data_IF_425716174416
#
_entry.id   IF_425716174416
#
_cell.length_a   1.000
_cell.length_b   1.000
_cell.length_c   1.000
_cell.angle_alpha   90.00
_cell.angle_beta   90.00
_cell.angle_gamma   90.00
#
_symmetry.space_group_name_H-M   'P 1'
#
loop_
_entity.id
_entity.type
_entity.pdbx_description
1 polymer ?
#
# COMPACT_ATOMS: atom_id res chain seq x y z
N UNK A 1 13.66 34.42 -31.86
CA UNK A 1 12.67 34.02 -32.94
C UNK A 1 13.01 33.30 -33.92
N UNK A 2 12.59 32.14 -34.41
CA UNK A 2 13.34 31.01 -35.01
C UNK A 2 12.61 31.57 -36.68
N UNK A 3 13.82 31.03 -37.24
CA UNK A 3 13.45 31.66 -39.09
C UNK A 3 12.27 30.69 -39.50
N UNK A 4 12.32 31.32 -40.40
CA UNK A 4 10.42 30.27 -41.17
C UNK A 4 10.90 28.93 -41.55
N UNK A 5 12.45 28.79 -42.14
CA UNK A 5 12.85 27.38 -42.36
C UNK A 5 13.12 26.37 -41.06
N UNK A 6 13.02 26.77 -40.42
CA UNK A 6 13.46 26.07 -39.23
C UNK A 6 11.84 26.03 -38.33
N UNK A 7 10.98 27.03 -38.48
CA UNK A 7 9.75 26.41 -37.79
C UNK A 7 9.25 25.53 -38.92
N UNK A 8 9.41 25.38 -40.52
CA UNK A 8 8.75 24.66 -40.84
C UNK A 8 9.18 23.08 -40.79
N UNK A 9 10.80 23.14 -40.22
CA UNK A 9 11.37 21.36 -40.64
C UNK A 9 10.64 21.26 -38.73
N UNK A 10 11.00 22.36 -38.15
CA UNK A 10 9.88 22.03 -36.87
C UNK A 10 8.60 20.96 -36.34
N UNK A 11 8.15 21.57 -37.58
CA UNK A 11 6.39 20.92 -38.06
C UNK A 11 6.67 19.91 -38.77
N UNK A 12 7.22 20.08 -39.46
CA UNK A 12 7.89 18.78 -40.17
C UNK A 12 8.22 17.33 -39.40
N UNK A 13 9.60 17.51 -38.56
CA UNK A 13 9.73 16.89 -37.13
C UNK A 13 8.25 16.32 -36.65
N UNK A 14 8.10 17.49 -36.04
CA UNK A 14 7.08 17.43 -34.68
C UNK A 14 5.80 16.29 -35.49
N UNK A 15 5.32 16.05 -36.47
CA UNK A 15 4.10 15.66 -37.32
C UNK A 15 5.16 14.22 -37.43
N UNK A 16 5.97 14.10 -37.80
CA UNK A 16 6.80 12.64 -37.95
C UNK A 16 7.17 11.65 -36.64
N UNK A 17 6.97 12.41 -35.60
CA UNK A 17 7.40 12.16 -34.17
C UNK A 17 6.00 11.57 -33.74
N UNK A 18 4.55 11.91 -34.43
CA UNK A 18 3.54 10.97 -33.59
C UNK A 18 3.74 10.12 -33.93
N UNK A 19 3.38 9.27 -32.33
CA UNK A 19 2.52 7.85 -32.71
C UNK A 19 1.71 7.57 -33.65
N UNK A 20 2.56 6.04 -34.27
CA UNK A 20 1.27 5.47 -35.30
C UNK A 20 0.12 4.85 -34.64
N UNK A 21 -1.03 5.14 -35.65
CA UNK A 21 -2.42 4.83 -35.06
C UNK A 21 -1.93 2.96 -35.21
N UNK A 22 -2.71 1.80 -34.08
CA UNK A 22 -2.16 0.32 -33.77
C UNK A 22 -1.19 0.18 -33.39
N UNK A 23 -0.30 0.73 -33.14
CA UNK A 23 1.04 0.71 -32.10
C UNK A 23 0.54 0.29 -30.75
N UNK A 24 1.14 -1.15 -30.93
CA UNK A 24 0.46 -2.02 -29.31
C UNK A 24 1.73 -1.62 -28.51
N UNK A 25 1.36 -0.10 -27.63
CA UNK A 25 2.55 -0.13 -26.69
C UNK A 25 2.01 -0.27 -25.74
N UNK A 26 1.10 -1.50 -25.19
CA UNK A 26 1.04 -2.31 -23.86
C UNK A 26 2.21 -3.45 -23.81
N UNK A 27 2.59 -3.92 -25.21
CA UNK A 27 3.66 -4.84 -25.01
C UNK A 27 5.08 -4.03 -25.02
N UNK A 28 4.69 -3.29 -25.87
CA UNK A 28 6.14 -2.43 -25.63
C UNK A 28 6.59 -1.55 -24.59
N UNK A 29 5.43 -1.23 -23.84
CA UNK A 29 5.57 -0.75 -22.20
C UNK A 29 6.17 -1.89 -21.66
N UNK A 30 5.60 -3.14 -21.23
CA UNK A 30 5.45 -4.44 -20.21
C UNK A 30 7.02 -4.72 -21.11
N UNK A 31 7.47 -4.81 -21.86
CA UNK A 31 8.68 -5.03 -22.25
C UNK A 31 9.77 -4.44 -21.83
N UNK A 32 10.03 -3.13 -22.51
CA UNK A 32 10.59 -1.56 -21.73
C UNK A 32 11.10 -1.96 -20.16
N UNK A 33 9.83 -1.78 -19.66
CA UNK A 33 10.06 -2.15 -17.91
C UNK A 33 10.75 -3.05 -17.72
N UNK A 34 10.20 -4.45 -18.24
CA UNK A 34 11.05 -5.82 -17.95
C UNK A 34 11.71 -6.10 -18.15
N UNK A 35 12.48 -4.91 -19.19
CA UNK A 35 14.19 -5.22 -19.44
C UNK A 35 15.25 -5.39 -18.35
N UNK A 36 15.12 -3.75 -17.46
CA UNK A 36 16.31 -3.34 -16.79
C UNK A 36 16.05 -4.03 -15.05
N UNK A 37 14.58 -4.87 -15.29
CA UNK A 37 15.02 -5.83 -13.66
C UNK A 37 16.09 -6.94 -13.71
N UNK A 38 16.99 -7.01 -14.91
CA UNK A 38 18.22 -8.03 -14.69
C UNK A 38 19.13 -7.40 -13.95
N UNK A 39 19.19 -6.13 -14.35
CA UNK A 39 20.40 -5.38 -13.98
C UNK A 39 19.72 -5.14 -12.30
N UNK A 40 18.49 -4.46 -11.96
CA UNK A 40 18.31 -3.89 -10.93
C UNK A 40 18.44 -5.00 -9.91
N UNK A 41 18.23 -6.15 -10.27
CA UNK A 41 18.79 -7.39 -9.72
C UNK A 41 19.81 -7.40 -8.85
N UNK A 42 21.13 -7.39 -9.86
CA UNK A 42 22.49 -7.28 -9.71
C UNK A 42 22.86 -5.73 -8.53
N UNK A 43 22.08 -4.96 -8.72
CA UNK A 43 22.74 -3.95 -8.07
C UNK A 43 21.77 -3.72 -6.56
N UNK A 44 21.14 -4.71 -6.60
CA UNK A 44 20.72 -4.19 -4.65
C UNK A 44 21.24 -4.78 -3.73
N UNK A 45 22.18 -5.79 -4.20
CA UNK A 45 22.70 -6.44 -3.09
C UNK A 45 24.26 -5.51 -2.55
N UNK A 46 24.92 -4.23 -3.04
CA UNK A 46 25.52 -3.60 -2.02
C UNK A 46 24.65 -2.64 -1.52
N UNK A 47 23.52 -1.79 -1.68
CA UNK A 47 22.85 -1.31 -0.56
C UNK A 47 22.29 -1.43 0.32
N UNK A 48 22.70 -2.49 0.89
CA UNK A 48 21.57 -3.75 1.76
C UNK A 48 22.22 -2.66 3.26
N UNK A 49 23.62 -2.41 3.61
CA UNK A 49 24.29 -2.35 4.26
C UNK A 49 24.51 -0.72 5.19
N UNK A 50 23.85 0.50 4.43
CA UNK A 50 23.61 1.79 4.45
C UNK A 50 22.58 2.85 5.02
N UNK A 51 21.51 2.14 4.96
CA UNK A 51 20.79 2.91 5.85
C UNK A 51 20.06 2.30 7.05
N UNK A 52 19.62 3.42 7.97
CA UNK A 52 19.02 2.81 9.30
C UNK A 52 17.30 2.39 9.69
N UNK A 53 17.01 2.71 8.17
CA UNK A 53 15.34 2.28 7.57
C UNK A 53 15.41 0.96 7.25
N UNK A 54 14.94 -0.36 7.41
CA UNK A 54 14.84 -1.18 6.23
C UNK A 54 13.51 -0.95 5.00
N UNK A 55 14.12 -0.32 4.04
CA UNK A 55 13.50 -0.03 2.75
C UNK A 55 13.41 -0.60 2.18
N UNK A 56 12.61 -1.63 1.31
CA UNK A 56 12.58 -2.98 0.05
C UNK A 56 13.35 -1.78 -0.61
N UNK A 57 14.77 -2.06 -1.41
CA UNK A 57 15.30 -1.87 -2.64
C UNK A 57 14.88 -2.66 -4.00
N UNK A 58 15.21 -2.03 -5.20
CA UNK A 58 15.25 -2.95 -6.02
C UNK A 58 14.12 -4.12 -6.30
N UNK A 59 14.52 -5.27 -7.14
CA UNK A 59 13.09 -5.72 -7.57
C UNK A 59 12.36 -6.47 -6.35
N UNK A 60 12.32 -6.59 -5.41
CA UNK A 60 11.33 -6.49 -4.29
C UNK A 60 10.51 -5.15 -3.81
N UNK A 61 11.21 -3.99 -4.36
CA UNK A 61 10.07 -2.67 -4.15
C UNK A 61 9.07 -3.03 -5.28
N UNK A 62 9.98 -3.36 -6.32
CA UNK A 62 8.87 -3.35 -7.99
C UNK A 62 7.61 -4.14 -7.87
N UNK A 63 8.03 -5.48 -7.28
CA UNK A 63 6.92 -6.52 -6.87
C UNK A 63 5.75 -5.67 -6.06
N UNK A 64 6.39 -4.97 -5.37
CA UNK A 64 5.46 -4.64 -3.80
C UNK A 64 4.44 -4.00 -4.81
N UNK A 65 4.99 -2.63 -5.35
CA UNK A 65 4.01 -1.41 -6.10
C UNK A 65 3.55 -2.38 -6.98
N UNK A 66 3.80 -3.17 -8.18
CA UNK A 66 2.68 -4.28 -9.01
C UNK A 66 1.66 -4.21 -8.36
N UNK A 67 2.00 -5.40 -7.10
CA UNK A 67 0.93 -6.36 -6.30
C UNK A 67 -0.05 -5.41 -5.39
N UNK A 68 -0.06 -4.12 -5.50
CA UNK A 68 -0.21 -2.85 -4.24
C UNK A 68 -0.03 -3.45 -2.94
N UNK A 69 1.23 -4.13 -2.60
CA UNK A 69 1.14 -4.41 -1.16
C UNK A 69 2.44 -3.49 -0.57
N UNK A 70 2.15 -2.47 0.24
CA UNK A 70 2.60 -1.42 0.26
C UNK A 70 3.23 -1.61 2.28
N UNK A 71 3.32 -3.20 2.96
CA UNK A 71 3.41 -3.77 4.41
C UNK A 71 4.64 -2.68 4.49
N UNK A 72 5.40 -2.53 3.82
CA UNK A 72 7.00 -2.12 4.29
C UNK A 72 6.84 -0.42 4.06
N UNK A 73 5.72 0.28 4.04
CA UNK A 73 5.69 1.95 3.37
C UNK A 73 6.75 2.72 4.65
N UNK A 74 6.80 3.44 3.77
CA UNK A 74 7.62 4.76 4.60
C UNK A 74 6.89 6.15 4.44
N UNK A 75 6.80 6.89 5.32
CA UNK A 75 6.53 8.00 5.19
C UNK A 75 7.53 9.09 5.80
N UNK A 76 8.02 10.26 4.27
CA UNK A 76 8.44 11.63 5.00
C UNK A 76 8.20 12.55 5.38
N UNK A 77 8.22 12.80 6.76
CA UNK A 77 6.95 14.15 7.29
C UNK A 77 7.72 15.04 7.39
N UNK A 78 7.31 16.65 6.97
CA UNK A 78 7.88 17.49 7.28
C UNK A 78 7.55 18.04 8.21
N UNK A 79 7.67 18.47 9.35
CA UNK A 79 7.82 19.64 10.54
C UNK A 79 7.81 20.70 10.76
N UNK A 80 6.93 21.40 11.51
CA UNK A 80 7.22 23.36 10.94
C UNK A 80 7.75 23.47 12.74
N UNK A 81 7.94 22.67 13.68
CA UNK A 81 8.49 23.13 15.03
C UNK A 81 9.32 21.65 15.04
N UNK A 82 10.15 21.60 16.48
CA UNK A 82 11.32 20.47 16.79
C UNK A 82 10.08 19.74 17.52
N UNK A 83 10.24 18.66 17.07
CA UNK A 83 9.04 16.85 17.53
C UNK A 83 9.99 16.10 18.35
N UNK A 84 9.20 15.55 19.30
CA UNK A 84 9.48 14.30 19.85
C UNK A 84 8.99 13.33 19.17
N UNK A 85 9.67 12.15 19.27
CA UNK A 85 9.70 10.60 18.83
C UNK A 85 8.37 10.27 18.98
N UNK A 86 7.64 10.41 20.48
CA UNK A 86 6.45 9.84 21.16
C UNK A 86 5.56 10.66 20.51
N UNK A 87 5.12 11.59 19.33
CA UNK A 87 3.90 12.54 18.96
C UNK A 87 3.78 11.56 17.76
N UNK A 88 4.63 10.60 17.15
CA UNK A 88 4.71 9.79 15.84
C UNK A 88 4.41 8.29 16.22
N UNK A 89 5.36 7.53 17.13
CA UNK A 89 5.44 6.31 17.13
C UNK A 89 4.45 6.02 17.72
N UNK A 90 3.55 4.86 17.31
CA UNK A 90 2.31 3.59 17.84
C UNK A 90 3.04 3.54 19.10
N UNK A 91 2.78 3.49 20.07
CA UNK A 91 2.53 2.65 21.35
C UNK A 91 1.41 2.28 22.23
N UNK A 92 1.29 0.96 22.04
CA UNK A 92 0.10 0.08 22.61
C UNK A 92 0.59 -0.08 24.36
N UNK A 93 -0.29 -0.02 25.24
CA UNK A 93 0.15 -0.56 26.82
C UNK A 93 0.91 -1.83 26.53
N UNK A 94 0.77 -2.82 25.93
CA UNK A 94 2.09 -3.96 26.16
C UNK A 94 3.63 -3.65 25.20
N UNK A 95 3.73 -2.62 25.14
CA UNK A 95 5.48 -2.03 24.41
C UNK A 95 5.16 -1.22 25.29
N UNK A 96 4.68 -0.83 26.73
CA UNK A 96 5.40 0.12 27.60
C UNK A 96 4.88 -0.93 29.29
N UNK A 97 4.19 -1.72 29.27
CA UNK A 97 4.19 -2.57 30.31
C UNK A 97 5.69 -3.47 31.21
N UNK A 98 6.14 -2.78 31.95
CA UNK A 98 6.74 -3.62 32.42
C UNK A 98 6.97 -5.32 32.87
N UNK A 99 5.35 -5.50 33.54
CA UNK A 99 5.22 -6.95 33.47
C UNK A 99 3.78 -7.12 34.25
N UNK A 100 2.98 -8.16 33.89
CA UNK A 100 1.52 -8.76 33.81
C UNK A 100 1.97 -9.99 34.58
N UNK A 101 1.28 -10.16 36.02
CA UNK A 101 1.53 -11.14 37.34
C UNK A 101 -0.24 -11.31 37.40
N UNK A 102 -0.57 -12.66 36.07
CA UNK A 102 -2.25 -13.54 36.90
C UNK A 102 -1.73 -14.16 37.89
N UNK A 103 -2.45 -14.44 39.02
CA UNK A 103 -2.36 -15.25 40.28
C UNK A 103 -4.14 -15.45 40.66
N UNK A 104 -4.42 -16.74 40.59
CA UNK A 104 -6.03 -17.32 40.49
C UNK A 104 -6.08 -17.64 41.70
N UNK A 105 -4.74 -17.64 43.27
CA UNK A 105 -5.14 -17.65 44.74
C UNK A 105 -5.82 -17.14 45.13
N UNK A 106 -5.25 -15.49 45.08
CA UNK A 106 -5.76 -14.42 45.65
C UNK A 106 -6.60 -13.41 44.58
N UNK A 107 -7.67 -12.69 44.95
CA UNK A 107 -7.87 -11.53 44.51
C UNK A 107 -7.14 -10.73 44.70
N UNK A 108 -5.86 -10.86 43.30
CA UNK A 108 -4.73 -9.69 43.09
C UNK A 108 -4.76 -8.77 42.34
N UNK A 109 -4.17 -7.16 42.54
CA UNK A 109 -4.54 -6.19 42.14
C UNK A 109 -3.18 -6.54 40.74
N UNK A 110 -2.90 -6.15 38.94
CA UNK A 110 -2.37 -5.95 38.53
C UNK A 110 -1.43 -4.56 38.47
N UNK A 111 -0.20 -4.60 38.56
CA UNK A 111 0.36 -3.09 38.42
C UNK A 111 0.69 -2.66 37.26
N UNK A 112 -0.20 -1.69 37.00
CA UNK A 112 0.33 -1.28 35.45
C UNK A 112 0.21 0.35 36.00
N UNK A 113 1.81 1.05 35.67
CA UNK A 113 2.55 2.07 35.93
C UNK A 113 1.56 2.79 34.51
N UNK A 114 0.42 4.05 34.73
CA UNK A 114 0.61 5.42 33.88
C UNK A 114 -0.49 5.93 34.21
N UNK A 115 -0.47 7.54 34.32
CA UNK A 115 -1.44 8.14 34.65
C UNK A 115 -2.30 9.13 33.43
N UNK A 116 -1.60 8.59 32.26
CA UNK A 116 -2.68 8.72 31.00
C UNK A 116 -3.71 7.61 30.75
N UNK A 117 -3.46 6.21 31.10
CA UNK A 117 -3.80 5.13 31.05
C UNK A 117 -5.43 5.15 32.10
N UNK A 118 -5.26 5.99 32.65
CA UNK A 118 -6.23 5.67 33.48
C UNK A 118 -7.74 6.42 33.10
N UNK A 119 -7.51 7.53 32.34
CA UNK A 119 -8.80 8.33 31.90
C UNK A 119 -9.35 7.64 30.77
N UNK A 120 -8.56 7.21 29.55
CA UNK A 120 -9.06 6.47 28.14
C UNK A 120 -9.75 5.20 29.08
N UNK A 121 -9.08 3.93 29.61
CA UNK A 121 -9.97 3.54 30.78
C UNK A 121 -11.18 3.28 30.70
N UNK A 122 -11.28 4.14 31.74
CA UNK A 122 -11.93 4.55 32.43
C UNK A 122 -13.31 5.38 31.47
N UNK A 123 -13.29 6.55 30.00
CA UNK A 123 -14.05 6.56 29.04
C UNK A 123 -14.48 5.00 28.38
N UNK A 124 -13.63 3.90 27.87
CA UNK A 124 -13.80 2.69 27.06
C UNK A 124 -14.50 1.60 27.29
N UNK A 125 -14.60 2.27 28.93
CA UNK A 125 -15.60 1.23 29.93
C UNK A 125 -16.83 1.26 30.44
N UNK A 126 -17.28 2.67 30.16
CA UNK A 126 -18.79 2.55 30.89
C UNK A 126 -19.92 1.86 30.46
N UNK A 127 -19.64 1.21 29.64
CA UNK A 127 -20.62 0.32 28.65
C UNK A 127 -21.41 -1.37 29.48
N UNK A 128 -20.07 -1.50 30.35
CA UNK A 128 -19.90 -2.90 30.80
C UNK A 128 -20.10 -3.17 32.06
N UNK A 129 -21.51 -3.40 32.54
CA UNK A 129 -21.24 -3.28 34.02
C UNK A 129 -20.72 -4.74 35.05
N UNK A 130 -19.87 -5.47 34.14
CA UNK A 130 -19.17 -6.58 34.37
C UNK A 130 -18.12 -6.28 35.28
N UNK A 131 -17.13 -5.21 35.00
CA UNK A 131 -15.95 -4.92 35.62
C UNK A 131 -15.66 -3.64 35.88
N UNK A 132 -15.31 -3.35 37.08
CA UNK A 132 -14.85 -2.83 37.77
C UNK A 132 -13.00 -2.15 37.86
N UNK A 133 -12.77 -1.11 37.33
CA UNK A 133 -11.45 -0.42 37.86
C UNK A 133 -10.86 -0.08 38.96
N UNK A 134 -10.58 -0.26 39.65
CA UNK A 134 -10.04 0.39 41.17
C UNK A 134 -8.72 1.03 40.67
N UNK A 135 -8.89 2.64 41.36
CA UNK A 135 -7.05 2.98 41.30
C UNK A 135 -7.04 3.03 43.00
N UNK A 136 -6.11 2.58 43.25
CA UNK A 136 -5.31 2.06 44.75
C UNK A 136 -4.79 3.22 44.83
N UNK A 137 -5.06 4.58 45.94
CA UNK A 137 -4.52 5.51 46.05
C UNK A 137 -3.13 5.19 46.54
N UNK A 138 -2.75 4.68 47.36
CA UNK A 138 -1.31 4.54 48.19
C UNK A 138 -0.46 4.11 46.76
N UNK A 139 -0.40 4.05 45.80
CA UNK A 139 0.90 3.40 44.34
C UNK A 139 0.14 4.59 43.40
N UNK A 140 0.64 5.97 43.22
CA UNK A 140 0.14 6.32 42.05
C UNK A 140 0.57 6.37 40.53
N UNK A 141 0.88 4.90 40.15
CA UNK A 141 1.26 4.57 39.09
C UNK A 141 1.08 3.42 38.92
N UNK A 142 -0.29 2.93 39.50
CA UNK A 142 -0.84 1.05 39.52
C UNK A 142 -1.70 1.39 38.96
N UNK A 143 -2.89 0.40 38.35
CA UNK A 143 -4.27 0.29 37.78
C UNK A 143 -4.75 -0.92 38.23
N UNK A 144 -5.43 -1.33 38.88
CA UNK A 144 -6.00 -2.68 39.64
C UNK A 144 -7.05 -2.84 38.76
N UNK A 145 -7.20 -3.83 37.97
CA UNK A 145 -8.57 -4.67 37.06
C UNK A 145 -9.17 -5.90 38.37
N UNK A 146 -10.23 -5.52 38.55
CA UNK A 146 -11.20 -6.59 39.17
C UNK A 146 -12.31 -7.00 38.30
N UNK A 147 -12.18 -8.04 37.72
CA UNK A 147 -13.33 -8.95 37.18
C UNK A 147 -14.49 -9.73 38.18
N UNK A 148 -15.41 -9.46 37.87
CA UNK A 148 -16.51 -10.17 38.42
C UNK A 148 -17.14 -11.62 37.03
N UNK A 149 -16.78 -12.29 37.76
CA UNK A 149 -17.03 -13.61 36.89
C UNK A 149 -18.08 -14.30 37.72
N UNK A 150 -19.28 -14.70 37.26
CA UNK A 150 -20.19 -15.56 37.13
C UNK A 150 -19.97 -17.01 37.30
N UNK A 151 -19.13 -17.88 36.85
CA UNK A 151 -18.98 -19.15 36.45
C UNK A 151 -17.23 -19.79 37.27
N UNK A 152 -17.76 -21.08 37.86
CA UNK A 152 -16.47 -21.51 38.96
C UNK A 152 -16.43 -22.65 37.64
N UNK A 153 -15.24 -22.19 36.54
CA UNK A 153 -14.57 -23.39 35.68
C UNK A 153 -13.01 -23.24 35.76
N UNK A 154 -12.12 -24.17 36.03
CA UNK A 154 -10.94 -24.60 35.98
C UNK A 154 -10.16 -23.43 34.84
N UNK A 155 -10.51 -22.45 34.11
CA UNK A 155 -9.50 -21.46 32.99
C UNK A 155 -9.93 -20.22 33.80
N UNK A 156 -10.47 -19.67 34.93
CA UNK A 156 -10.62 -18.22 34.98
C UNK A 156 -9.69 -17.50 34.24
N UNK A 157 -8.23 -18.04 34.67
CA UNK A 157 -6.96 -17.11 34.21
C UNK A 157 -7.02 -16.98 32.98
N UNK A 158 -7.30 -17.93 32.31
CA UNK A 158 -7.65 -17.67 30.32
C UNK A 158 -8.66 -16.90 30.21
N UNK A 159 -9.29 -16.85 30.78
CA UNK A 159 -10.79 -16.05 30.33
C UNK A 159 -10.52 -14.60 30.73
N UNK A 160 -9.74 -14.21 31.88
CA UNK A 160 -9.14 -13.29 32.50
C UNK A 160 -8.31 -12.43 31.39
N UNK A 161 -7.35 -13.34 31.19
CA UNK A 161 -6.43 -12.93 29.97
C UNK A 161 -6.92 -12.97 29.04
N UNK A 162 -7.62 -13.75 28.90
CA UNK A 162 -8.08 -12.89 26.95
C UNK A 162 -8.94 -11.94 27.14
N UNK A 163 -9.72 -11.63 28.14
CA UNK A 163 -10.48 -10.36 28.41
C UNK A 163 -9.78 -9.19 28.71
N UNK A 164 -8.73 -9.32 29.62
CA UNK A 164 -7.62 -8.19 29.69
C UNK A 164 -7.12 -7.79 28.34
N UNK A 165 -6.21 -9.52 27.23
CA UNK A 165 -5.67 -8.80 26.09
C UNK A 165 -6.84 -8.62 25.29
N UNK A 166 -8.24 -8.47 24.98
CA UNK A 166 -8.46 -8.39 24.44
C UNK A 166 -9.50 -6.44 24.94
N UNK A 167 -9.33 -5.95 25.76
CA UNK A 167 -9.47 -4.29 26.09
C UNK A 167 -8.40 -3.78 26.31
N UNK A 168 -7.10 -4.57 26.80
CA UNK A 168 -6.13 -3.79 27.21
C UNK A 168 -5.27 -3.23 26.14
N UNK A 169 -4.85 -4.87 25.52
CA UNK A 169 -3.37 -4.46 24.46
C UNK A 169 -4.03 -3.65 22.91
N UNK A 170 -5.22 -3.33 22.78
CA UNK A 170 -5.52 -1.96 21.86
C UNK A 170 -5.30 -0.85 21.84
N UNK A 171 -5.41 -0.40 23.58
CA UNK A 171 -5.68 0.49 23.81
C UNK A 171 -3.95 1.56 23.64
N UNK A 172 -4.17 2.56 23.19
CA UNK A 172 -3.41 3.52 22.23
C UNK A 172 -3.19 4.18 23.67
N UNK A 173 -1.37 4.55 23.50
CA UNK A 173 -0.99 5.64 24.69
C UNK A 173 -0.73 7.06 23.96
N UNK A 174 -0.27 6.91 23.02
CA UNK A 174 0.73 7.62 22.15
C UNK A 174 0.66 7.53 20.73
N UNK A 175 0.96 8.77 19.89
CA UNK A 175 1.89 8.11 18.25
C UNK A 175 0.27 8.13 17.32
N UNK A 176 0.52 7.88 16.31
CA UNK A 176 -0.43 7.56 14.91
C UNK A 176 -0.36 5.72 14.49
N UNK A 177 -1.45 5.84 15.05
CA UNK A 177 -1.73 3.64 14.05
C UNK A 177 -0.84 3.79 12.94
N UNK A 178 -0.31 2.78 13.26
CA UNK A 178 0.97 2.28 11.94
C UNK A 178 2.07 2.48 11.61
N UNK A 179 2.62 3.77 12.46
CA UNK A 179 3.98 4.32 12.82
C UNK A 179 4.38 3.57 13.69
N UNK A 180 5.68 2.00 13.37
CA UNK A 180 6.23 1.82 14.34
C UNK A 180 7.59 2.55 14.62
N UNK A 181 8.63 2.96 13.78
CA UNK A 181 9.85 3.75 14.30
C UNK A 181 10.05 4.97 13.04
N UNK A 182 10.50 5.65 13.88
CA UNK A 182 10.76 7.24 13.76
C UNK A 182 12.42 7.88 13.65
N UNK A 183 12.81 8.11 12.77
CA UNK A 183 14.17 8.84 12.68
C UNK A 183 13.55 10.59 12.30
N UNK A 184 14.27 11.38 13.64
CA UNK A 184 14.43 12.50 13.01
C UNK A 184 15.34 13.20 12.82
N UNK A 185 15.34 14.01 11.71
CA UNK A 185 16.93 14.87 11.39
C UNK A 185 16.06 16.00 11.14
N UNK A 186 16.66 17.17 12.04
CA UNK A 186 16.26 18.34 12.18
C UNK A 186 14.38 18.92 12.18
N UNK A 187 14.61 19.33 11.28
CA UNK A 187 12.53 19.22 10.91
C UNK A 187 12.27 18.30 9.47
N UNK A 188 12.73 17.46 9.41
CA UNK A 188 12.58 15.54 8.26
C UNK A 188 12.01 15.01 9.22
N UNK A 189 10.86 14.36 9.70
CA UNK A 189 10.59 13.10 10.24
C UNK A 189 10.40 11.80 9.07
N UNK A 190 11.60 10.90 9.49
CA UNK A 190 11.30 9.46 8.53
C UNK A 190 10.58 8.51 9.35
N UNK A 191 9.44 7.39 8.84
CA UNK A 191 8.66 7.09 9.29
C UNK A 191 8.67 5.60 8.95
N UNK A 192 8.86 4.26 9.73
CA UNK A 192 8.69 2.96 9.20
C UNK A 192 7.41 2.79 9.78
N UNK A 193 6.54 2.52 8.53
CA UNK A 193 5.11 2.57 8.88
C UNK A 193 4.60 4.04 7.92
N UNK A 194 3.23 3.67 7.67
CA UNK A 194 2.61 4.97 6.91
C UNK A 194 1.20 5.08 7.26
N UNK A 195 0.72 6.21 8.09
CA UNK A 195 -0.74 6.65 8.26
C UNK A 195 -1.13 8.16 8.02
N UNK A 196 -1.13 8.78 6.36
CA UNK A 196 -1.08 10.28 6.25
C UNK A 196 -2.03 10.72 7.06
N UNK A 197 -3.37 10.16 6.66
CA UNK A 197 -4.53 10.71 7.72
C UNK A 197 -4.59 11.29 8.55
N UNK A 198 -3.75 10.16 9.58
CA UNK A 198 -3.48 10.95 11.37
C UNK A 198 -3.12 11.54 11.07
N UNK A 199 -1.54 11.65 10.42
CA UNK A 199 -0.35 12.61 10.30
C UNK A 199 -0.78 14.02 9.91
N UNK A 200 -1.07 14.15 8.27
CA UNK A 200 -1.71 15.47 8.75
C UNK A 200 -2.71 16.13 9.21
N UNK A 201 -3.27 15.33 10.22
CA UNK A 201 -4.18 15.93 11.53
C UNK A 201 -3.72 16.92 12.57
N UNK A 202 -2.22 16.89 12.15
CA UNK A 202 -1.41 16.95 13.52
C UNK A 202 -0.99 18.88 13.05
N UNK A 203 -1.23 19.39 13.92
CA UNK A 203 -0.72 21.08 13.66
C UNK A 203 0.76 21.54 13.13
N UNK A 204 1.68 20.74 13.75
CA UNK A 204 3.09 21.05 13.60
C UNK A 204 3.42 20.25 12.37
N UNK A 205 2.41 19.93 11.45
CA UNK A 205 2.91 18.78 10.57
C UNK A 205 2.50 19.48 8.75
N UNK A 206 3.91 19.73 8.54
CA UNK A 206 3.65 20.55 7.06
C UNK A 206 2.59 19.65 6.09
N UNK A 207 1.49 20.00 5.53
CA UNK A 207 0.98 19.56 4.62
C UNK A 207 0.94 19.30 3.24
N UNK A 208 1.64 20.59 2.89
CA UNK A 208 2.14 20.52 1.33
C UNK A 208 3.39 19.92 1.13
N UNK A 209 4.67 19.24 2.28
CA UNK A 209 5.92 19.39 1.71
C UNK A 209 5.50 17.58 2.33
N UNK A 210 4.85 17.29 3.07
CA UNK A 210 4.54 15.44 4.19
C UNK A 210 4.41 14.99 2.90
N UNK A 211 5.29 13.98 2.59
CA UNK A 211 5.16 12.67 1.59
C UNK A 211 5.47 11.20 2.12
N UNK A 212 4.10 10.52 1.64
CA UNK A 212 4.26 8.86 1.99
C UNK A 212 4.49 8.03 0.52
N UNK A 213 5.14 6.81 0.29
CA UNK A 213 5.24 6.19 -0.33
C UNK A 213 4.47 5.40 -1.03
N UNK A 214 3.70 4.71 -0.10
CA UNK A 214 2.44 4.23 0.17
C UNK A 214 1.40 4.77 -1.15
N UNK A 215 1.10 4.33 -1.36
CA UNK A 215 0.03 4.80 -2.68
C UNK A 215 -1.69 4.51 -2.44
N UNK A 216 -1.84 3.31 -1.57
CA UNK A 216 -2.44 3.14 -0.85
C UNK A 216 -3.08 3.98 0.16
N UNK A 217 -1.82 4.53 0.89
CA UNK A 217 -2.16 5.20 2.13
C UNK A 217 -2.69 7.11 1.15
N UNK A 218 -1.77 7.24 0.63
CA UNK A 218 -2.37 8.37 -0.40
C UNK A 218 -3.93 8.26 -1.02
N UNK A 219 -3.94 7.18 -1.65
CA UNK A 219 -5.59 6.63 -1.97
C UNK A 219 -6.31 7.38 -1.09
N UNK A 220 -6.64 7.04 0.28
CA UNK A 220 -7.15 6.88 1.11
C UNK A 220 -7.32 8.16 1.68
N UNK A 221 -6.67 9.22 1.38
CA UNK A 221 -6.44 10.58 2.13
C UNK A 221 -6.66 11.67 0.97
N UNK A 222 -5.74 11.80 -0.08
CA UNK A 222 -5.45 12.52 -1.07
C UNK A 222 -6.46 12.31 -2.57
N UNK A 223 -6.81 10.68 -2.40
CA UNK A 223 -7.71 10.39 -4.01
C UNK A 223 -6.97 10.02 -5.14
N UNK A 224 -7.53 9.56 -5.65
CA UNK A 224 -6.35 8.71 -7.24
C UNK A 224 -5.75 9.46 -7.88
N UNK A 225 -5.51 10.66 -8.24
CA UNK A 225 -4.39 11.00 -8.87
C UNK A 225 -3.23 11.64 -8.25
N UNK A 226 -3.23 11.75 -7.31
CA UNK A 226 -2.37 11.81 -5.85
C UNK A 226 -1.41 10.56 -5.75
N UNK A 227 -2.46 9.38 -5.91
CA UNK A 227 -1.90 7.53 -5.88
C UNK A 227 -1.27 7.39 -6.60
N UNK A 228 -1.93 8.07 -8.58
CA UNK A 228 -1.10 8.00 -9.24
C UNK A 228 -0.13 8.63 -9.66
N UNK A 229 -0.18 10.00 -9.05
CA UNK A 229 1.72 10.89 -9.11
C UNK A 229 1.84 9.80 -7.86
N UNK A 230 2.24 9.20 -6.77
CA UNK A 230 2.73 8.41 -6.38
C UNK A 230 3.50 7.61 -6.91
N UNK A 231 2.29 6.45 -7.71
CA UNK A 231 2.99 4.84 -8.17
C UNK A 231 4.14 5.69 -9.45
N UNK A 232 3.46 6.78 -10.12
CA UNK A 232 4.81 7.30 -11.37
C UNK A 232 6.61 7.77 -10.47
N UNK A 233 6.10 7.98 -9.03
CA UNK A 233 7.26 8.80 -8.53
C UNK A 233 7.97 7.36 -7.96
N UNK A 234 7.34 6.60 -7.14
CA UNK A 234 7.98 4.99 -7.04
C UNK A 234 8.63 4.43 -7.95
N UNK A 235 8.04 3.79 -8.54
CA UNK A 235 8.35 3.29 -10.62
C UNK A 235 9.14 4.21 -10.88
N UNK A 236 9.73 5.58 -11.05
CA UNK A 236 10.46 6.18 -11.63
C UNK A 236 11.90 5.88 -10.78
N UNK A 237 11.81 6.12 -8.88
CA UNK A 237 12.59 5.55 -8.51
C UNK A 237 13.37 4.44 -8.22
N UNK A 238 12.07 3.40 -8.95
CA UNK A 238 13.29 1.67 -8.63
C UNK A 238 13.68 1.44 -10.30
N UNK A 239 12.77 2.07 -11.06
CA UNK A 239 13.45 1.86 -12.91
C UNK A 239 14.61 2.85 -13.11
N UNK A 240 14.09 3.89 -12.45
CA UNK A 240 15.61 5.02 -13.71
C UNK A 240 17.00 4.72 -12.97
N UNK A 241 17.08 4.17 -11.96
CA UNK A 241 17.79 4.09 -10.82
C UNK A 241 19.47 4.18 -11.87
N UNK A 242 20.20 3.33 -12.74
CA UNK A 242 21.46 3.92 -13.74
C UNK A 242 21.16 3.71 -14.94
N UNK A 243 19.89 3.46 -15.51
CA UNK A 243 19.33 3.18 -16.82
C UNK A 243 18.07 4.46 -17.03
N UNK A 244 18.34 4.75 -18.34
CA UNK A 244 17.58 5.70 -19.09
C UNK A 244 16.12 5.26 -19.75
N UNK A 245 15.43 5.59 -18.94
CA UNK A 245 14.19 4.86 -18.69
C UNK A 245 13.11 6.38 -19.34
N UNK A 246 12.14 5.93 -20.14
CA UNK A 246 11.21 6.81 -20.68
C UNK A 246 10.05 6.77 -19.62
N UNK A 247 9.74 8.33 -19.60
CA UNK A 247 8.71 8.27 -18.42
C UNK A 247 7.09 7.95 -18.96
N UNK A 248 6.82 7.77 -20.43
CA UNK A 248 6.37 7.37 -21.20
C UNK A 248 5.30 5.86 -20.57
N UNK A 249 6.25 5.09 -20.61
CA UNK A 249 6.19 3.69 -20.27
C UNK A 249 5.78 3.57 -18.96
N UNK A 250 6.54 4.50 -17.50
CA UNK A 250 6.15 4.57 -16.25
C UNK A 250 4.54 5.34 -16.06
N UNK A 251 4.24 6.29 -17.14
CA UNK A 251 2.66 6.71 -16.54
C UNK A 251 1.92 6.36 -17.23
N UNK A 252 2.19 5.24 -18.74
CA UNK A 252 0.73 4.28 -18.94
C UNK A 252 0.62 3.24 -17.88
N UNK A 253 2.04 2.69 -17.41
CA UNK A 253 1.51 1.39 -16.47
C UNK A 253 0.53 2.29 -15.46
N UNK A 254 1.12 3.28 -14.60
CA UNK A 254 0.73 3.73 -13.46
C UNK A 254 -0.96 4.45 -13.59
N UNK A 255 -1.13 4.64 -15.34
CA UNK A 255 -2.44 4.87 -15.66
C UNK A 255 -3.58 3.69 -15.89
N UNK A 256 -2.81 2.66 -16.15
CA UNK A 256 -3.42 1.18 -15.96
C UNK A 256 -4.00 1.25 -14.99
N UNK A 257 -2.84 0.74 -13.86
CA UNK A 257 -3.49 0.66 -12.92
C UNK A 257 -4.16 1.52 -11.94
N UNK A 258 -4.50 2.71 -11.93
CA UNK A 258 -5.44 3.31 -11.59
C UNK A 258 -6.75 4.16 -12.36
N UNK A 259 -7.07 3.21 -13.51
CA UNK A 259 -7.80 4.09 -14.35
C UNK A 259 -9.61 3.28 -14.34
N UNK A 260 -9.53 2.56 -13.01
CA UNK A 260 -11.02 2.01 -12.68
C UNK A 260 -11.37 2.58 -11.49
N UNK A 261 -10.99 3.73 -10.93
CA UNK A 261 -10.91 4.52 -10.08
C UNK A 261 -10.77 4.12 -8.69
N UNK A 262 -9.71 3.25 -8.64
CA UNK A 262 -9.22 2.88 -7.59
C UNK A 262 -7.61 2.03 -8.19
N UNK A 263 -6.71 1.96 -6.90
CA UNK A 263 -5.00 1.05 -7.38
C UNK A 263 -5.50 -0.83 -7.70
N UNK A 264 -5.37 -1.27 -8.87
CA UNK A 264 -6.35 -2.73 -9.61
C UNK A 264 -4.51 -3.20 -9.58
N UNK A 265 -4.20 -3.93 -8.91
CA UNK A 265 -2.87 -4.95 -9.05
C UNK A 265 -2.33 -5.41 -10.35
N UNK A 266 -0.89 -5.64 -10.60
CA UNK A 266 -0.60 -6.45 -11.71
C UNK A 266 -0.39 -7.46 -11.60
N UNK A 267 -1.80 -8.20 -11.53
CA UNK A 267 -1.48 -10.08 -10.77
C UNK A 267 -3.18 -10.39 -11.68
N UNK A 268 -2.71 -11.84 -11.53
CA UNK A 268 -4.52 -12.21 -11.75
C UNK A 268 -5.75 -11.89 -11.30
N UNK A 269 -5.72 -11.57 -9.84
CA UNK A 269 -6.38 -10.71 -9.33
C UNK A 269 -6.71 -9.56 -10.12
N UNK A 270 -6.13 -8.52 -10.38
CA UNK A 270 -6.17 -7.12 -11.11
C UNK A 270 -6.86 -7.76 -12.55
N UNK A 271 -6.47 -8.71 -13.01
CA UNK A 271 -6.86 -9.51 -14.38
C UNK A 271 -8.65 -9.56 -13.85
N UNK A 272 -8.89 -10.43 -13.36
CA UNK A 272 -10.00 -10.75 -13.02
C UNK A 272 -11.27 -9.64 -12.87
N UNK A 273 -10.41 -8.25 -11.49
CA UNK A 273 -11.02 -6.95 -11.37
C UNK A 273 -11.29 -6.58 -12.34
N UNK A 274 -10.68 -6.54 -13.97
CA UNK A 274 -10.70 -5.99 -14.95
C UNK A 274 -12.28 -6.47 -16.01
N UNK A 275 -12.19 -7.59 -15.18
CA UNK A 275 -13.60 -8.01 -16.24
C UNK A 275 -12.40 -9.02 -17.67
N UNK A 276 -11.21 -9.53 -17.39
CA UNK A 276 -10.96 -10.01 -18.57
C UNK A 276 -11.67 -11.48 -18.79
N UNK A 277 -11.26 -11.97 -20.50
CA UNK A 277 -12.52 -12.93 -20.37
C UNK A 277 -11.92 -14.10 -19.90
N UNK A 278 -12.52 -14.93 -19.34
CA UNK A 278 -11.93 -16.39 -19.02
C UNK A 278 -11.16 -17.19 -19.85
N UNK A 279 -10.91 -16.81 -20.89
CA UNK A 279 -9.59 -17.60 -21.70
C UNK A 279 -8.46 -16.69 -22.06
N UNK A 280 -8.67 -15.68 -21.78
CA UNK A 280 -7.51 -15.05 -21.41
C UNK A 280 -6.90 -14.89 -20.13
N UNK A 281 -8.04 -15.38 -19.21
CA UNK A 281 -7.52 -15.97 -17.46
C UNK A 281 -6.84 -16.62 -17.59
N UNK A 282 -7.18 -17.92 -18.04
CA UNK A 282 -7.08 -19.43 -18.04
C UNK A 282 -5.41 -19.36 -19.38
N UNK A 283 -5.17 -18.13 -20.17
CA UNK A 283 -3.61 -18.46 -20.51
C UNK A 283 -2.72 -18.23 -19.75
N UNK A 284 -3.26 -17.34 -18.39
CA UNK A 284 -2.21 -17.31 -17.53
C UNK A 284 -2.39 -17.89 -16.58
N UNK A 285 -1.51 -18.80 -15.37
CA UNK A 285 -1.06 -19.31 -14.41
C UNK A 285 -2.01 -20.47 -14.36
N UNK A 286 -3.33 -20.11 -13.91
CA UNK A 286 -4.74 -20.98 -13.74
C UNK A 286 -5.95 -21.49 -14.57
N UNK A 287 -5.01 -22.44 -15.53
CA UNK A 287 -5.96 -22.96 -16.98
C UNK A 287 -7.07 -23.60 -16.56
N UNK A 288 -7.39 -24.96 -15.81
CA UNK A 288 -8.07 -25.64 -15.36
C UNK A 288 -9.08 -24.73 -14.26
N UNK A 289 -9.04 -24.21 -13.54
CA UNK A 289 -9.65 -23.29 -12.78
C UNK A 289 -10.44 -22.21 -13.34
N UNK A 290 -9.84 -21.70 -14.14
CA UNK A 290 -10.79 -20.47 -14.65
C UNK A 290 -11.97 -21.11 -15.83
N UNK A 291 -11.47 -22.01 -16.66
CA UNK A 291 -12.17 -22.72 -17.50
C UNK A 291 -13.52 -23.65 -16.62
N UNK A 292 -13.14 -24.56 -15.88
CA UNK A 292 -13.99 -24.36 -14.74
C UNK A 292 -15.41 -23.65 -14.55
N UNK A 293 -14.86 -22.77 -13.83
CA UNK A 293 -15.34 -21.34 -13.82
C UNK A 293 -16.40 -21.08 -15.07
N UNK A 294 -15.69 -20.79 -15.70
CA UNK A 294 -16.63 -20.73 -17.07
C UNK A 294 -18.35 -21.67 -17.60
N UNK A 295 -17.33 -22.83 -17.46
CA UNK A 295 -17.99 -23.61 -17.66
C UNK A 295 -19.40 -24.19 -16.44
N UNK A 296 -19.08 -23.69 -15.21
CA UNK A 296 -20.07 -23.59 -14.40
C UNK A 296 -21.08 -22.27 -14.41
N UNK A 297 -20.47 -21.79 -15.06
CA UNK A 297 -21.11 -20.47 -15.33
C UNK A 297 -21.93 -20.11 -16.75
N UNK A 298 -21.91 -21.21 -17.73
CA UNK A 298 -22.38 -21.54 -19.21
C UNK A 298 -22.50 -19.94 -19.23
N UNK A 299 -20.78 -19.07 -19.57
CA UNK A 299 -21.03 -17.87 -20.11
C UNK A 299 -20.18 -17.96 -21.33
N UNK A 300 -20.59 -17.53 -22.60
CA UNK A 300 -20.28 -17.42 -24.19
C UNK A 300 -19.12 -16.03 -24.18
N UNK A 301 -18.36 -16.00 -24.16
CA UNK A 301 -17.77 -14.54 -24.38
C UNK A 301 -17.30 -14.19 -25.85
N UNK A 302 -16.76 -12.99 -26.22
CA UNK A 302 -16.37 -12.40 -27.16
C UNK A 302 -15.23 -12.36 -27.01
N UNK A 303 -14.62 -12.58 -28.82
CA UNK A 303 -12.62 -12.22 -29.11
C UNK A 303 -12.59 -11.06 -28.89
N UNK A 304 -12.14 -10.66 -27.58
CA UNK A 304 -11.98 -9.34 -27.92
C UNK A 304 -10.34 -9.31 -27.14
N UNK A 305 -9.60 -10.03 -26.77
CA UNK A 305 -7.99 -9.87 -26.46
C UNK A 305 -7.45 -10.28 -27.40
N UNK A 306 -6.23 -10.01 -27.52
CA UNK A 306 -5.01 -10.38 -28.57
C UNK A 306 -4.67 -11.92 -27.84
N UNK A 307 -4.66 -12.18 -26.80
CA UNK A 307 -4.20 -13.48 -26.72
C UNK A 307 -5.67 -14.26 -27.25
N UNK A 308 -6.95 -14.06 -26.69
CA UNK A 308 -8.18 -14.63 -27.29
C UNK A 308 -8.47 -14.95 -28.92
N UNK A 309 -7.56 -13.95 -29.78
CA UNK A 309 -7.24 -14.37 -30.88
C UNK A 309 -6.40 -15.23 -31.44
N UNK A 310 -5.32 -15.05 -30.78
CA UNK A 310 -4.10 -16.12 -31.09
C UNK A 310 -4.70 -17.57 -30.69
N UNK A 311 -5.24 -18.15 -29.69
CA UNK A 311 -5.70 -19.08 -28.82
C UNK A 311 -6.72 -19.78 -30.51
N UNK A 312 -7.63 -18.33 -30.71
CA UNK A 312 -8.41 -19.06 -32.11
C UNK A 312 -8.34 -19.77 -33.11
N UNK A 313 -7.56 -18.70 -33.32
CA UNK A 313 -6.58 -18.38 -34.82
C UNK A 313 -7.06 -17.44 -35.42
N UNK A 314 -7.79 -16.66 -34.80
CA UNK A 314 -8.28 -15.34 -35.39
C UNK A 314 -7.46 -14.23 -35.67
N UNK A 315 -7.68 -13.14 -36.33
CA UNK A 315 -6.93 -11.48 -36.84
C UNK A 315 -7.09 -10.67 -35.42
N UNK A 316 -5.91 -10.41 -34.95
CA UNK A 316 -5.91 -9.85 -34.01
C UNK A 316 -6.01 -8.34 -34.05
N UNK A 317 -6.53 -7.74 -33.37
CA UNK A 317 -6.97 -6.23 -33.41
C UNK A 317 -5.89 -4.79 -33.59
N UNK A 318 -4.75 -5.32 -33.03
CA UNK A 318 -3.82 -4.48 -32.98
C UNK A 318 -2.64 -4.85 -34.02
N UNK A 319 -1.61 -3.57 -34.19
CA UNK A 319 -0.74 -3.64 -35.37
C UNK A 319 -1.15 -3.62 -37.12
N UNK A 320 -1.12 -4.26 -37.82
CA UNK A 320 -1.71 -4.27 -39.03
C UNK A 320 -3.04 -4.89 -38.81
N UNK A 321 -3.79 -5.54 -38.05
CA UNK A 321 -4.60 -5.92 -37.94
C UNK A 321 -5.94 -5.25 -37.64
N UNK A 322 -5.80 -3.72 -37.39
CA UNK A 322 -6.67 -3.03 -37.39
C UNK A 322 -7.18 -2.13 -38.36
N UNK A 323 -6.13 -2.19 -39.60
CA UNK A 323 -6.84 -1.56 -40.79
C UNK A 323 -7.38 -2.79 -41.50
N UNK A 324 -8.90 -2.53 -42.35
CA UNK A 324 -9.15 -3.29 -43.36
C UNK A 324 -9.50 -2.28 -44.91
N UNK A 325 -9.05 -3.44 -45.56
CA UNK A 325 -8.98 -2.64 -47.19
C UNK A 325 -10.26 -2.93 -48.07
N UNK A 326 -10.78 -2.00 -48.07
CA UNK A 326 -11.74 -1.83 -49.14
C UNK A 326 -11.19 -1.72 -50.61
N UNK A 327 -11.52 -2.45 -51.32
CA UNK A 327 -11.39 -2.41 -52.89
C UNK A 327 -12.36 -1.66 -53.70
N UNK A 328 -12.36 0.09 -53.84
CA UNK A 328 -13.52 0.42 -54.44
C UNK A 328 -13.68 -0.24 -56.07
N UNK A 329 -14.24 -1.38 -56.07
CA UNK A 329 -14.44 -1.42 -57.84
C UNK A 329 -15.37 -0.74 -58.45
N UNK A 330 -14.86 0.12 -59.74
CA UNK A 330 -16.13 0.62 -60.39
C UNK A 330 -16.40 0.30 -61.54
#
# INVERSE_FOLDING_TARGET
>A
KLNENERQAFIVRHSRAQVCAGEDVGVIASQSIGQPTTQIALSSFHSAGSTAVEVLEGIPRLESILNCSFKQSTSTIRTTRYTSPSDFVYLTVPDVMSSMIVDSKKMKAYKISLKLIRDRIVESMYGSNTIRVLISPEFEHTIDIAVQCAAKSRDIEMYVYGLVKSIIFPIQICGIKGIEHVLINNNEVKTKGSNLMGTLGLDFVDTKLTISDSAVDVLNCLGIEAARNVLVRELSKVLKGDVRFDDKHINLLADFMTNKGKIVPVNISGMVERGHSYLTRASNERTIVELARAVCKGVAEPVQSIFDSIIIGSRSKVGTGIVDILNCTQ
#
